data_IF_816058805564
#
_entry.id   IF_816058805564
#
_cell.length_a   1.000
_cell.length_b   1.000
_cell.length_c   1.000
_cell.angle_alpha   90.00
_cell.angle_beta   90.00
_cell.angle_gamma   90.00
#
_symmetry.space_group_name_H-M   'P 1'
#
loop_
_entity.id
_entity.type
_entity.pdbx_description
1 polymer ?
#
# COMPACT_ATOMS: atom_id res chain seq x y z
N UNK A 1 -2.48 -10.47 23.54
CA UNK A 1 -4.03 -9.54 23.21
C UNK A 1 -2.78 -8.57 22.23
N UNK A 2 -3.54 -8.29 21.18
CA UNK A 2 -3.08 -7.73 20.00
C UNK A 2 -2.84 -6.53 20.37
N UNK A 3 -1.67 -5.91 19.30
CA UNK A 3 -1.61 -4.69 19.89
C UNK A 3 -2.17 -3.50 18.85
N UNK A 4 -2.42 -2.41 19.21
CA UNK A 4 -3.27 -1.91 18.00
C UNK A 4 -2.52 -1.25 16.89
N UNK A 5 -1.65 -1.84 16.83
CA UNK A 5 -0.56 -1.46 15.84
C UNK A 5 -0.59 -2.39 14.73
N UNK A 6 -1.33 -3.64 15.33
CA UNK A 6 -1.36 -4.74 14.21
C UNK A 6 -2.66 -4.61 13.76
N UNK A 7 -3.83 -4.12 14.80
CA UNK A 7 -5.04 -4.18 13.74
C UNK A 7 -4.89 -2.87 13.02
N UNK A 8 -4.01 -2.02 13.01
CA UNK A 8 -4.18 -1.21 11.82
C UNK A 8 -3.27 -1.86 10.69
N UNK A 9 -2.11 -2.06 11.29
CA UNK A 9 -1.00 -3.47 9.64
C UNK A 9 -2.31 -4.20 9.12
N UNK A 10 -3.64 -4.94 9.72
CA UNK A 10 -4.05 -6.42 8.96
C UNK A 10 -5.10 -5.25 8.27
N UNK A 11 -5.57 -3.95 8.61
CA UNK A 11 -7.06 -3.56 7.86
C UNK A 11 -5.95 -3.06 6.72
N UNK A 12 -4.65 -2.00 6.37
CA UNK A 12 -4.17 -1.55 5.72
C UNK A 12 -3.65 -2.94 4.83
N UNK A 13 -3.46 -3.60 5.07
CA UNK A 13 -3.43 -5.49 3.74
C UNK A 13 -4.46 -5.63 3.31
N UNK A 14 -5.58 -5.37 4.03
CA UNK A 14 -7.11 -6.27 3.28
C UNK A 14 -6.88 -5.47 2.62
N UNK A 15 -6.68 -3.92 2.36
CA UNK A 15 -7.02 -2.52 1.42
C UNK A 15 -6.64 -3.41 0.16
N UNK A 16 -4.73 -3.53 0.66
CA UNK A 16 -4.33 -3.46 -0.56
C UNK A 16 -4.78 -4.70 -1.06
N UNK A 17 -5.02 -5.73 -0.39
CA UNK A 17 -5.29 -7.22 -0.98
C UNK A 17 -6.50 -6.65 -1.73
N UNK A 18 -7.76 -5.72 -1.59
CA UNK A 18 -8.82 -5.64 -2.53
C UNK A 18 -8.32 -5.00 -3.65
N UNK A 19 -7.10 -4.08 -3.30
CA UNK A 19 -6.74 -3.40 -4.59
C UNK A 19 -6.35 -4.26 -5.25
N UNK A 20 -5.63 -5.77 -5.41
CA UNK A 20 -4.98 -6.21 -6.30
C UNK A 20 -6.56 -7.30 -6.81
N UNK A 21 -7.20 -7.56 -6.54
CA UNK A 21 -8.43 -8.36 -6.59
C UNK A 21 -8.99 -7.74 -7.79
N UNK A 22 -9.44 -6.41 -7.64
CA UNK A 22 -10.33 -5.61 -8.04
C UNK A 22 -9.77 -4.82 -9.26
N UNK A 23 -8.18 -5.00 -9.43
CA UNK A 23 -7.38 -4.14 -10.98
C UNK A 23 -7.81 -3.21 -10.66
N UNK A 24 -8.49 -1.93 -9.39
CA UNK A 24 -8.62 -0.77 -9.91
C UNK A 24 -7.43 0.46 -10.30
N UNK A 25 -6.03 -0.88 -9.61
CA UNK A 25 -4.95 0.33 -9.85
C UNK A 25 -3.96 -1.02 -10.41
N UNK A 26 -3.72 -0.99 -11.04
CA UNK A 26 -2.72 -1.89 -12.04
C UNK A 26 -1.26 -1.70 -11.06
N UNK A 27 -0.60 -0.46 -11.08
CA UNK A 27 0.01 0.30 -10.63
C UNK A 27 0.48 -0.71 -9.10
N UNK A 28 -0.23 -0.92 -7.96
CA UNK A 28 0.04 -1.83 -7.12
C UNK A 28 0.10 -3.16 -7.48
N UNK A 29 -0.78 -4.09 -8.33
CA UNK A 29 -0.43 -5.55 -8.80
C UNK A 29 1.10 -4.90 -9.55
N UNK A 30 1.54 -4.12 -9.94
CA UNK A 30 3.07 -4.05 -10.78
C UNK A 30 3.99 -3.78 -9.38
N UNK A 31 4.07 -3.05 -8.68
CA UNK A 31 4.40 -2.60 -7.14
C UNK A 31 5.00 -4.10 -6.88
N UNK A 32 3.72 -4.74 -6.98
CA UNK A 32 3.85 -6.27 -6.03
C UNK A 32 4.94 -7.03 -6.45
N UNK A 33 4.58 -7.15 -8.37
CA UNK A 33 5.34 -8.45 -8.91
C UNK A 33 6.68 -7.92 -8.51
N UNK A 34 6.78 -7.08 -9.17
CA UNK A 34 8.39 -5.99 -8.68
C UNK A 34 9.12 -6.33 -7.38
N UNK A 35 8.76 -6.20 -6.83
CA UNK A 35 9.34 -6.03 -5.16
C UNK A 35 9.57 -8.02 -4.99
N UNK A 36 8.71 -8.50 -5.54
CA UNK A 36 8.63 -10.70 -5.72
C UNK A 36 10.38 -10.55 -6.31
N UNK A 37 10.20 -9.72 -7.42
CA UNK A 37 11.17 -10.00 -8.37
C UNK A 37 12.37 -9.83 -7.83
N UNK A 38 12.45 -9.05 -6.98
CA UNK A 38 13.71 -8.65 -6.13
C UNK A 38 14.07 -9.24 -4.94
N UNK A 39 12.96 -10.07 -4.47
CA UNK A 39 13.33 -11.45 -4.15
C UNK A 39 12.12 -11.03 -2.55
N UNK A 40 11.36 -10.17 -2.54
CA UNK A 40 10.47 -10.34 -1.43
C UNK A 40 9.50 -11.43 -1.46
N UNK A 41 9.08 -11.68 0.05
CA UNK A 41 8.19 -12.11 -0.47
C UNK A 41 6.63 -11.67 -1.04
N UNK A 42 5.68 -12.31 -1.00
CA UNK A 42 4.12 -11.38 -1.59
C UNK A 42 4.15 -10.71 0.02
N UNK A 43 3.98 -11.11 0.69
CA UNK A 43 3.65 -10.88 2.36
C UNK A 43 4.14 -9.40 2.43
N UNK A 44 5.24 -9.84 2.08
CA UNK A 44 6.20 -8.50 2.43
C UNK A 44 6.18 -7.78 1.72
N UNK A 45 5.80 -7.82 0.13
CA UNK A 45 5.62 -6.76 -0.99
C UNK A 45 4.52 -5.90 -0.56
N UNK A 46 3.48 -6.80 -0.18
CA UNK A 46 1.81 -6.08 0.19
C UNK A 46 2.49 -5.25 1.50
N UNK A 47 3.02 -5.48 1.94
CA UNK A 47 3.53 -4.37 3.62
C UNK A 47 4.12 -3.51 3.44
N UNK A 48 4.87 -3.25 2.23
CA UNK A 48 5.71 -2.48 1.68
C UNK A 48 4.27 -1.80 0.99
N UNK A 49 3.59 -1.95 0.31
CA UNK A 49 2.84 -1.36 -0.48
C UNK A 49 1.92 -0.53 0.48
N UNK A 50 1.50 -1.11 1.41
CA UNK A 50 0.68 -0.86 2.66
C UNK A 50 1.20 0.30 3.24
N UNK A 51 2.76 0.32 3.41
CA UNK A 51 3.02 1.45 4.29
C UNK A 51 3.13 2.91 3.48
N UNK A 52 3.19 2.78 2.25
CA UNK A 52 3.05 3.56 0.98
C UNK A 52 1.84 4.08 1.21
N UNK A 53 0.59 3.13 1.25
CA UNK A 53 -0.51 3.94 0.92
C UNK A 53 -0.94 4.03 2.09
N UNK A 54 -0.49 3.74 3.78
CA UNK A 54 -1.07 4.85 5.05
C UNK A 54 -0.14 5.95 4.87
N UNK A 55 1.04 6.43 4.40
CA UNK A 55 1.65 7.59 4.86
C UNK A 55 0.99 8.60 3.64
N UNK A 56 0.31 8.20 2.15
CA UNK A 56 -0.83 8.80 1.49
C UNK A 56 -2.04 9.62 3.02
N UNK A 57 -2.50 8.17 3.57
CA UNK A 57 -3.80 8.37 4.26
C UNK A 57 -3.33 9.56 5.23
N UNK A 58 -2.09 9.22 5.56
CA UNK A 58 -1.49 10.04 6.96
C UNK A 58 -1.42 11.58 6.32
N UNK A 59 -0.96 11.65 5.39
CA UNK A 59 -0.61 13.08 4.64
C UNK A 59 -1.92 14.01 4.33
N UNK A 60 -3.10 12.98 3.63
CA UNK A 60 -4.68 13.66 3.41
C UNK A 60 -4.73 13.82 4.77
N UNK A 61 -4.86 13.27 5.80
CA UNK A 61 -5.51 13.79 7.37
C UNK A 61 -4.71 14.64 7.77
N UNK A 62 -3.69 15.07 7.77
CA UNK A 62 -2.79 16.26 8.21
C UNK A 62 -2.60 17.30 7.45
N UNK A 63 -3.00 17.52 5.74
CA UNK A 63 -2.96 18.35 5.39
C UNK A 63 -4.70 18.83 4.93
N UNK A 64 -5.06 18.24 5.16
CA UNK A 64 -7.19 18.36 4.58
C UNK A 64 -7.02 18.19 3.43
N UNK A 65 -5.99 17.18 2.72
CA UNK A 65 -6.24 17.12 1.24
C UNK A 65 -6.89 15.54 0.70
N UNK A 66 -7.43 15.76 -0.37
CA UNK A 66 -8.37 14.76 -0.90
C UNK A 66 -7.07 13.97 -1.36
N UNK A 67 -7.54 12.42 -1.52
CA UNK A 67 -6.38 11.08 -2.11
C UNK A 67 -6.07 11.87 -3.09
N UNK A 68 -4.77 11.55 -3.14
CA UNK A 68 -3.57 11.98 -4.53
C UNK A 68 -3.35 10.83 -5.12
N UNK A 69 -4.10 10.22 -6.14
CA UNK A 69 -3.69 8.96 -6.72
C UNK A 69 -2.13 8.89 -7.76
N UNK A 70 -2.30 10.05 -8.13
CA UNK A 70 -0.73 10.12 -9.09
C UNK A 70 0.72 10.21 -7.93
N UNK A 71 0.08 11.15 -6.98
CA UNK A 71 1.42 11.30 -5.77
C UNK A 71 1.76 9.25 -5.22
N UNK A 72 0.55 8.99 -5.26
CA UNK A 72 0.23 7.18 -4.42
C UNK A 72 0.77 6.54 -5.94
N UNK A 73 0.96 6.48 -7.06
CA UNK A 73 1.37 5.60 -8.16
C UNK A 73 3.03 6.26 -7.84
N UNK A 74 3.29 7.12 -8.57
CA UNK A 74 4.66 7.61 -7.94
C UNK A 74 5.52 7.34 -7.42
N UNK A 75 4.73 6.98 -5.58
CA UNK A 75 5.64 6.76 -4.78
C UNK A 75 5.96 5.44 -5.00
N UNK A 76 5.01 4.56 -5.33
CA UNK A 76 4.69 2.83 -5.56
C UNK A 76 5.47 2.59 -6.86
N UNK A 77 6.13 3.08 -7.62
CA UNK A 77 7.18 3.12 -8.77
C UNK A 77 8.56 3.54 -8.53
N UNK A 78 8.47 3.94 -7.02
CA UNK A 78 10.07 4.84 -6.72
C UNK A 78 10.54 3.09 -5.69
N UNK A 79 9.18 2.24 -5.29
CA UNK A 79 10.06 0.88 -4.69
C UNK A 79 10.79 0.03 -5.41
#
# INVERSE_FOLDING_TARGET
MREPNERVGDEIRNVVERQLQQSDLEEVNHAVDRLMEHGHSREKAIDTVGAVLLEEIHEMMTEEETFDRERYVNRLEDL
#
